data_IF_788517566126
#
_entry.id   IF_788517566126
#
_cell.length_a   1.000
_cell.length_b   1.000
_cell.length_c   1.000
_cell.angle_alpha   90.00
_cell.angle_beta   90.00
_cell.angle_gamma   90.00
#
_symmetry.space_group_name_H-M   'P 1'
#
loop_
_entity.id
_entity.type
_entity.pdbx_description
1 polymer ?
#
# COMPACT_ATOMS: atom_id res chain seq x y z
N UNK A 1 -13.95 51.77 9.85
CA UNK A 1 -15.05 51.07 9.20
C UNK A 1 -15.31 49.87 9.52
N UNK A 2 -16.35 49.56 9.78
CA UNK A 2 -16.97 48.13 10.08
C UNK A 2 -17.15 47.56 9.00
N UNK A 3 -16.48 46.21 8.55
CA UNK A 3 -16.35 45.65 7.25
C UNK A 3 -18.01 45.25 7.19
N UNK A 4 -18.97 45.71 6.17
CA UNK A 4 -20.08 45.21 5.93
C UNK A 4 -20.04 43.36 6.09
N UNK A 5 -21.02 43.10 6.98
CA UNK A 5 -21.14 41.50 7.27
C UNK A 5 -22.51 40.95 6.72
N UNK A 6 -22.20 39.68 5.40
CA UNK A 6 -23.20 38.71 5.16
C UNK A 6 -24.27 38.81 5.86
N UNK A 7 -25.16 39.23 5.30
CA UNK A 7 -26.80 38.53 5.74
C UNK A 7 -26.84 36.98 5.43
N UNK A 8 -27.79 36.28 6.16
CA UNK A 8 -28.56 34.65 6.35
C UNK A 8 -28.72 35.18 5.26
N UNK A 9 -29.89 35.83 4.60
CA UNK A 9 -30.20 35.38 3.21
C UNK A 9 -28.98 35.81 1.77
N UNK A 10 -27.75 36.64 2.36
CA UNK A 10 -26.67 36.52 1.20
C UNK A 10 -25.70 35.71 1.53
N UNK A 11 -25.66 35.55 2.25
CA UNK A 11 -24.60 33.92 2.40
C UNK A 11 -25.40 32.90 1.58
N UNK A 12 -26.73 32.55 1.59
CA UNK A 12 -27.61 30.90 1.20
C UNK A 12 -27.20 31.72 -0.34
N UNK A 13 -27.81 32.57 -0.97
CA UNK A 13 -27.43 33.02 -2.09
C UNK A 13 -26.26 32.88 -2.54
N UNK A 14 -25.37 33.24 -2.05
CA UNK A 14 -23.73 33.31 -2.68
C UNK A 14 -23.65 31.54 -2.39
N UNK A 15 -24.06 30.83 -1.70
CA UNK A 15 -23.84 29.35 -1.26
C UNK A 15 -24.68 28.56 -2.47
N UNK A 16 -25.79 28.88 -3.34
CA UNK A 16 -26.48 28.24 -3.97
C UNK A 16 -26.46 28.92 -5.15
N UNK A 17 -25.62 30.15 -5.65
CA UNK A 17 -25.15 30.23 -6.87
C UNK A 17 -23.19 29.75 -7.39
N UNK A 18 -23.18 29.32 -6.07
CA UNK A 18 -21.60 28.66 -6.64
C UNK A 18 -22.12 27.26 -6.45
N UNK A 19 -22.96 26.82 -6.24
CA UNK A 19 -23.35 25.41 -6.76
C UNK A 19 -24.46 25.20 -8.38
N UNK A 20 -24.96 26.32 -8.59
CA UNK A 20 -26.41 26.04 -9.71
C UNK A 20 -25.62 26.96 -10.75
N UNK A 21 -24.65 27.99 -10.55
CA UNK A 21 -24.51 28.95 -11.46
C UNK A 21 -25.20 30.30 -11.88
N UNK A 22 -26.38 30.04 -11.49
CA UNK A 22 -28.06 30.62 -11.82
C UNK A 22 -28.46 31.89 -10.75
N UNK A 23 -28.07 33.02 -11.23
CA UNK A 23 -28.45 33.98 -9.79
C UNK A 23 -29.81 33.90 -9.68
N UNK A 24 -31.14 33.95 -10.87
CA UNK A 24 -32.67 33.79 -10.59
C UNK A 24 -32.63 32.59 -9.41
N UNK A 25 -32.65 31.20 -9.83
CA UNK A 25 -32.59 30.68 -9.22
C UNK A 25 -31.75 30.14 -7.81
N UNK A 26 -30.61 30.51 -7.72
CA UNK A 26 -29.85 31.11 -6.06
C UNK A 26 -30.65 32.29 -5.48
N UNK A 27 -31.11 33.38 -5.82
CA UNK A 27 -31.97 34.11 -5.41
C UNK A 27 -33.21 33.58 -4.87
N UNK A 28 -33.86 32.68 -5.73
CA UNK A 28 -34.85 31.89 -5.10
C UNK A 28 -35.19 31.28 -3.99
N UNK A 29 -34.10 29.94 -4.16
CA UNK A 29 -33.57 29.24 -3.04
C UNK A 29 -33.47 30.03 -1.86
N UNK A 30 -32.55 31.42 -2.10
CA UNK A 30 -32.50 31.67 -0.96
C UNK A 30 -33.28 32.62 0.02
N UNK A 31 -34.79 32.21 -1.07
CA UNK A 31 -36.05 33.03 -0.19
C UNK A 31 -36.25 34.06 -0.26
N UNK A 32 -35.64 34.71 -1.65
CA UNK A 32 -36.09 36.28 -1.99
C UNK A 32 -37.32 36.00 -2.87
N UNK A 33 -38.18 36.97 -2.88
CA UNK A 33 -39.14 36.81 -3.87
C UNK A 33 -39.46 36.50 -5.35
N UNK A 34 -39.82 35.56 -5.64
CA UNK A 34 -39.69 34.67 -7.10
C UNK A 34 -40.01 36.04 -8.32
N UNK A 35 -40.89 37.07 -8.06
CA UNK A 35 -40.99 38.31 -8.78
C UNK A 35 -40.01 39.13 -9.08
N UNK A 36 -39.18 39.24 -7.85
CA UNK A 36 -38.16 40.01 -7.82
C UNK A 36 -36.44 39.75 -7.94
N UNK A 37 -36.79 37.85 -8.19
CA UNK A 37 -35.56 37.08 -7.72
C UNK A 37 -34.36 37.20 -9.10
N UNK A 38 -34.85 37.86 -10.68
CA UNK A 38 -34.12 38.20 -11.33
C UNK A 38 -33.21 39.43 -10.92
N UNK A 39 -33.99 40.07 -11.17
CA UNK A 39 -33.34 41.51 -10.25
C UNK A 39 -31.94 41.86 -9.01
N UNK A 40 -33.14 40.94 -8.00
CA UNK A 40 -32.43 40.49 -6.96
C UNK A 40 -31.14 39.90 -6.67
N UNK A 41 -30.85 38.73 -7.95
CA UNK A 41 -29.67 38.10 -8.09
C UNK A 41 -28.71 38.68 -8.92
N UNK A 42 -29.34 39.38 -10.39
CA UNK A 42 -28.05 40.67 -10.67
C UNK A 42 -27.49 41.66 -9.47
N UNK A 43 -28.21 42.11 -8.89
CA UNK A 43 -27.64 42.88 -7.85
C UNK A 43 -26.99 42.42 -7.06
N UNK A 44 -27.52 41.12 -6.20
CA UNK A 44 -26.29 40.77 -5.66
C UNK A 44 -25.29 40.19 -5.89
N UNK A 45 -25.15 39.99 -6.73
CA UNK A 45 -24.01 39.25 -7.71
C UNK A 45 -22.65 41.03 -7.76
N UNK A 46 -23.46 42.12 -8.02
CA UNK A 46 -22.96 43.26 -8.13
C UNK A 46 -22.19 43.70 -6.85
N UNK A 47 -23.13 43.26 -5.60
CA UNK A 47 -22.36 43.46 -3.98
C UNK A 47 -21.18 43.04 -3.89
N UNK A 48 -20.13 43.93 -3.46
CA UNK A 48 -19.13 43.65 -3.38
C UNK A 48 -18.59 42.58 -2.18
N UNK A 49 -19.33 42.39 -1.39
CA UNK A 49 -19.46 41.81 0.06
C UNK A 49 -19.65 40.20 -0.63
N UNK A 50 -20.68 40.19 -1.18
CA UNK A 50 -21.25 38.88 -1.89
C UNK A 50 -20.03 38.36 -2.91
N UNK A 51 -19.67 39.08 -3.70
CA UNK A 51 -18.81 38.74 -4.45
C UNK A 51 -17.11 38.37 -3.74
N UNK A 52 -17.10 39.46 -3.10
CA UNK A 52 -15.59 38.52 -1.86
C UNK A 52 -15.66 37.33 -1.29
N UNK A 53 -17.21 37.02 -1.36
CA UNK A 53 -17.63 35.65 -0.46
C UNK A 53 -17.70 34.37 -1.55
N UNK A 54 -18.38 34.70 -2.57
CA UNK A 54 -18.32 33.70 -3.71
C UNK A 54 -16.50 33.63 -3.93
N UNK A 55 -16.01 34.43 -4.47
CA UNK A 55 -14.63 33.99 -4.57
C UNK A 55 -14.02 33.63 -3.75
N UNK A 56 -13.66 33.81 -2.42
CA UNK A 56 -13.24 33.28 -1.05
C UNK A 56 -13.35 31.78 -1.10
N UNK A 57 -15.14 31.55 -1.56
CA UNK A 57 -15.49 29.87 -1.40
C UNK A 57 -15.13 29.41 -2.41
N UNK A 58 -14.80 29.73 -3.75
CA UNK A 58 -14.62 29.28 -5.03
C UNK A 58 -13.08 29.32 -4.78
N UNK A 59 -12.21 30.05 -4.33
CA UNK A 59 -10.85 30.01 -4.49
C UNK A 59 -10.69 28.59 -3.30
N UNK A 60 -10.93 28.45 -1.99
CA UNK A 60 -11.20 27.09 -1.37
C UNK A 60 -11.69 25.93 -1.86
N UNK A 61 -12.87 26.30 -2.89
CA UNK A 61 -12.83 24.71 -3.31
C UNK A 61 -11.89 24.04 -4.54
N UNK A 62 -11.35 25.30 -5.18
CA UNK A 62 -9.89 25.03 -6.24
C UNK A 62 -9.06 24.74 -5.34
N UNK A 63 -8.70 25.12 -4.12
CA UNK A 63 -7.65 24.58 -3.25
C UNK A 63 -7.66 23.15 -2.48
N UNK A 64 -9.07 22.69 -2.89
CA UNK A 64 -9.17 21.40 -2.01
C UNK A 64 -9.31 20.48 -3.66
N UNK A 65 -9.40 21.03 -4.71
CA UNK A 65 -9.64 19.90 -5.75
C UNK A 65 -8.36 19.39 -5.89
N UNK A 66 -7.25 20.27 -5.45
CA UNK A 66 -6.19 19.87 -5.59
C UNK A 66 -5.42 19.37 -4.40
N UNK A 67 -5.10 17.94 -4.59
CA UNK A 67 -4.69 16.62 -3.04
C UNK A 67 -3.59 17.75 -2.56
N UNK A 68 -3.70 17.62 -1.50
CA UNK A 68 -2.67 18.25 -0.20
C UNK A 68 -1.45 17.58 -0.04
N UNK A 69 -0.30 17.58 0.40
CA UNK A 69 1.10 16.60 0.18
C UNK A 69 0.50 15.69 1.45
N UNK A 70 -0.21 16.28 2.49
CA UNK A 70 -0.80 15.50 3.49
C UNK A 70 -1.49 14.17 3.41
N UNK A 71 -2.36 15.03 2.29
CA UNK A 71 -3.64 13.82 2.21
C UNK A 71 -3.05 12.52 1.23
N UNK A 72 -1.70 12.99 0.09
CA UNK A 72 -1.17 12.25 -0.94
C UNK A 72 -0.51 11.37 0.11
N UNK A 73 0.48 11.61 1.18
CA UNK A 73 0.73 11.09 1.58
C UNK A 73 0.17 9.95 2.47
N UNK A 74 -1.06 10.29 3.16
CA UNK A 74 -1.75 9.25 3.61
C UNK A 74 -2.77 8.39 3.26
N UNK A 75 -2.89 8.70 1.81
CA UNK A 75 -3.18 7.85 0.78
C UNK A 75 -1.98 6.80 0.42
N UNK A 76 -0.84 7.14 -0.20
CA UNK A 76 0.26 6.61 -0.56
C UNK A 76 1.06 6.08 0.72
N UNK A 77 -0.01 5.85 2.40
CA UNK A 77 0.31 5.18 3.24
C UNK A 77 -0.71 4.12 3.74
N UNK A 78 -1.84 4.47 3.15
CA UNK A 78 -2.86 3.32 3.22
C UNK A 78 -2.29 2.10 2.22
N UNK A 79 -1.83 2.54 0.93
CA UNK A 79 -1.68 1.76 -0.03
C UNK A 79 0.10 1.01 0.02
N UNK A 80 1.05 1.62 0.76
CA UNK A 80 1.60 0.64 1.19
C UNK A 80 1.28 -0.29 2.33
N UNK A 81 0.66 -0.16 3.45
CA UNK A 81 -0.08 -1.03 4.29
C UNK A 81 -1.11 -2.50 3.59
N UNK A 82 -1.24 -1.87 2.38
CA UNK A 82 -2.31 -2.88 1.79
C UNK A 82 -3.45 -3.13 2.23
N UNK A 83 -3.95 -1.86 2.37
CA UNK A 83 -5.35 -1.14 3.29
C UNK A 83 -5.90 -1.55 1.66
N UNK A 84 -7.80 -2.35 1.73
CA UNK A 84 -8.34 -2.87 0.72
C UNK A 84 -9.04 -1.54 0.35
N UNK A 85 -9.39 -1.48 -0.91
CA UNK A 85 -10.59 -0.10 -1.32
C UNK A 85 -11.39 -0.65 -2.30
N UNK A 86 -12.47 -0.19 -2.73
CA UNK A 86 -13.17 -0.21 -3.84
C UNK A 86 -13.02 -0.23 -5.29
N UNK A 87 -12.94 -0.97 -6.21
CA UNK A 87 -13.10 -0.89 -7.29
C UNK A 87 -14.54 -1.61 -8.34
N UNK A 88 -14.77 -1.20 -9.14
CA UNK A 88 -16.29 -1.54 -9.91
C UNK A 88 -15.35 -2.02 -10.97
N UNK A 89 -14.88 -3.31 -10.84
CA UNK A 89 -14.34 -4.19 -11.93
C UNK A 89 -15.02 -5.10 -12.59
N UNK A 90 -15.85 -5.79 -11.52
CA UNK A 90 -16.73 -7.13 -12.74
C UNK A 90 -18.05 -6.50 -12.69
N UNK A 91 -19.21 -7.11 -13.22
CA UNK A 91 -20.41 -7.00 -13.51
C UNK A 91 -21.27 -7.87 -12.37
N UNK A 92 -22.53 -7.07 -12.07
CA UNK A 92 -23.46 -7.97 -11.71
C UNK A 92 -24.23 -8.66 -12.74
N UNK A 93 -25.27 -9.73 -11.62
CA UNK A 93 -26.34 -9.85 -12.68
C UNK A 93 -26.68 -9.20 -13.85
N UNK A 94 -27.28 -8.22 -13.79
CA UNK A 94 -27.50 -6.99 -14.67
C UNK A 94 -26.52 -6.17 -15.62
N UNK A 95 -25.08 -7.02 -15.70
CA UNK A 95 -24.48 -6.59 -16.47
C UNK A 95 -23.76 -4.66 -16.20
N UNK A 96 -24.42 -4.15 -15.11
CA UNK A 96 -23.95 -3.55 -14.26
C UNK A 96 -22.48 -3.64 -13.24
N UNK A 97 -22.14 -2.25 -13.55
CA UNK A 97 -20.50 -2.48 -12.63
C UNK A 97 -20.56 -2.85 -11.05
N UNK A 98 -20.47 -4.03 -10.24
CA UNK A 98 -20.62 -3.91 -9.14
C UNK A 98 -18.93 -3.56 -8.14
N UNK A 99 -19.25 -2.92 -6.92
CA UNK A 99 -18.01 -2.98 -6.05
C UNK A 99 -17.10 -3.88 -5.58
N UNK A 100 -16.36 -4.34 -5.81
CA UNK A 100 -15.54 -5.52 -5.47
C UNK A 100 -14.14 -5.00 -4.21
N UNK A 101 -14.07 -5.35 -3.22
CA UNK A 101 -13.14 -4.96 -2.36
C UNK A 101 -11.71 -5.56 -2.71
N UNK A 102 -11.13 -4.39 -3.18
CA UNK A 102 -9.67 -5.07 -3.94
C UNK A 102 -8.20 -4.56 -2.84
N UNK A 103 -7.05 -5.58 -2.99
CA UNK A 103 -6.02 -5.29 -2.13
C UNK A 103 -4.96 -4.92 -2.93
N UNK A 104 -4.47 -3.70 -2.67
CA UNK A 104 -3.25 -3.27 -3.30
C UNK A 104 -2.27 -4.17 -3.95
N UNK A 105 -1.64 -4.42 -4.97
CA UNK A 105 -0.48 -5.59 -5.55
C UNK A 105 0.76 -5.38 -4.61
N UNK A 106 1.29 -6.33 -4.64
CA UNK A 106 2.93 -5.96 -3.64
C UNK A 106 3.37 -4.97 -4.64
N UNK A 107 3.41 -4.97 -5.87
CA UNK A 107 4.55 -3.64 -6.94
C UNK A 107 3.84 -2.36 -6.36
N UNK A 108 2.66 -2.29 -6.35
CA UNK A 108 1.77 -0.96 -5.98
C UNK A 108 2.13 -0.27 -4.43
N UNK A 109 2.04 -1.41 -3.03
CA UNK A 109 2.71 -0.87 -2.03
C UNK A 109 4.01 -0.86 -2.33
N UNK A 110 4.77 -1.70 -2.91
CA UNK A 110 6.59 -1.22 -2.81
C UNK A 110 6.95 0.29 -3.57
N UNK A 111 5.79 0.59 -4.56
CA UNK A 111 6.21 1.59 -5.14
C UNK A 111 5.61 2.86 -3.83
N UNK A 112 4.31 2.75 -3.53
CA UNK A 112 4.08 3.55 -2.14
C UNK A 112 5.07 3.68 -1.08
N UNK A 113 5.53 3.10 -0.91
CA UNK A 113 7.03 2.78 0.06
C UNK A 113 8.33 3.22 -0.63
N UNK A 114 8.72 3.33 -1.57
CA UNK A 114 9.53 4.13 -2.49
C UNK A 114 8.93 5.77 -2.72
N UNK A 115 8.39 6.27 -2.86
CA UNK A 115 7.63 7.26 -3.09
C UNK A 115 7.90 8.36 -1.41
N UNK A 116 7.66 7.51 -0.49
CA UNK A 116 7.40 7.76 1.20
C UNK A 116 9.00 7.98 1.30
N UNK A 117 9.50 6.63 1.03
CA UNK A 117 11.13 6.87 1.32
C UNK A 117 11.70 7.98 0.80
N UNK A 118 12.16 8.17 -0.51
CA UNK A 118 12.55 9.64 -1.19
C UNK A 118 12.21 11.12 -0.17
N UNK A 119 11.22 11.28 0.08
CA UNK A 119 10.82 12.21 1.48
C UNK A 119 11.09 12.42 2.62
N UNK A 120 10.89 10.87 2.75
CA UNK A 120 11.54 10.44 4.84
C UNK A 120 12.53 9.56 4.23
N UNK A 121 13.92 9.75 4.28
CA UNK A 121 14.44 8.74 4.31
C UNK A 121 14.72 7.78 5.89
N UNK A 122 15.22 6.85 5.89
CA UNK A 122 15.62 6.43 6.96
C UNK A 122 16.83 6.81 7.59
N UNK A 123 17.00 6.59 8.31
CA UNK A 123 18.05 7.17 9.43
C UNK A 123 18.91 6.54 9.49
N UNK A 124 20.52 7.18 9.57
CA UNK A 124 21.56 6.23 9.34
C UNK A 124 21.62 5.09 10.50
N UNK A 125 21.19 4.96 12.00
CA UNK A 125 20.74 3.84 12.78
C UNK A 125 19.88 2.94 11.74
N UNK A 126 18.79 3.24 11.38
CA UNK A 126 18.36 1.76 10.86
C UNK A 126 19.00 1.47 9.79
N UNK A 127 19.32 2.17 9.01
CA UNK A 127 20.02 1.43 7.62
C UNK A 127 21.40 0.57 7.94
N UNK A 128 21.67 1.11 8.99
CA UNK A 128 22.98 0.29 9.86
C UNK A 128 22.43 -1.24 10.69
N UNK A 129 21.10 -1.27 11.08
CA UNK A 129 20.15 -2.33 11.58
C UNK A 129 20.20 -2.96 10.33
N UNK A 130 19.46 -2.90 8.84
CA UNK A 130 19.06 -3.60 8.25
C UNK A 130 19.95 -4.05 7.62
N UNK A 131 21.48 -3.40 7.10
CA UNK A 131 22.91 -4.05 6.77
C UNK A 131 23.53 -4.85 7.92
N UNK A 132 22.73 -5.14 9.20
CA UNK A 132 23.39 -5.86 10.09
C UNK A 132 22.61 -7.18 10.03
N UNK A 133 21.15 -6.98 9.99
CA UNK A 133 20.22 -8.27 10.26
C UNK A 133 20.68 -9.00 8.53
N UNK A 134 21.02 -7.89 7.47
CA UNK A 134 21.16 -8.57 5.97
C UNK A 134 22.66 -9.91 6.30
N UNK A 135 23.43 -8.80 7.12
CA UNK A 135 25.00 -9.41 6.95
C UNK A 135 24.66 -10.82 7.92
N UNK A 136 23.81 -11.18 9.01
CA UNK A 136 23.47 -12.02 10.15
C UNK A 136 22.63 -13.29 9.25
N UNK A 137 21.86 -12.37 8.64
CA UNK A 137 20.58 -13.61 7.19
C UNK A 137 21.62 -14.44 6.28
N UNK A 138 22.71 -13.54 5.90
CA UNK A 138 23.77 -13.78 4.84
C UNK A 138 24.80 -15.15 5.43
N UNK A 139 25.00 -14.77 6.85
CA UNK A 139 25.99 -15.29 7.69
C UNK A 139 24.91 -16.93 8.05
N UNK A 140 23.63 -16.73 8.37
CA UNK A 140 22.90 -18.06 8.21
C UNK A 140 22.52 -19.07 7.54
N UNK A 141 22.67 -18.46 6.36
CA UNK A 141 22.65 -19.35 4.99
C UNK A 141 23.66 -20.16 4.81
N UNK A 142 24.61 -19.18 4.74
CA UNK A 142 26.19 -20.25 4.54
C UNK A 142 26.10 -20.90 5.47
N UNK A 143 26.41 -20.68 6.87
CA UNK A 143 26.48 -22.09 7.99
C UNK A 143 25.58 -22.53 7.38
N UNK A 144 23.79 -22.86 7.10
CA UNK A 144 22.92 -23.56 6.77
C UNK A 144 23.50 -24.68 5.98
N UNK A 145 24.31 -24.05 4.50
CA UNK A 145 24.79 -24.66 3.31
C UNK A 145 25.73 -25.40 3.94
N UNK A 146 27.02 -24.81 4.84
CA UNK A 146 27.93 -25.80 5.05
C UNK A 146 27.51 -26.32 6.29
N UNK A 147 26.33 -26.58 6.86
CA UNK A 147 26.24 -28.07 7.74
C UNK A 147 25.36 -29.19 6.81
N UNK A 148 24.59 -28.62 5.98
CA UNK A 148 24.22 -29.61 4.80
C UNK A 148 25.06 -30.33 4.09
N UNK A 149 26.66 -29.70 3.59
CA UNK A 149 26.99 -30.04 2.41
C UNK A 149 27.76 -31.13 3.77
N UNK A 150 28.27 -30.81 4.59
CA UNK A 150 28.91 -31.44 6.44
C UNK A 150 28.37 -32.82 6.10
N UNK A 151 26.64 -32.70 6.29
CA UNK A 151 26.15 -33.82 6.83
C UNK A 151 25.97 -34.86 5.16
N UNK A 152 26.09 -34.31 4.10
CA UNK A 152 26.00 -35.16 2.77
C UNK A 152 27.16 -35.44 2.88
N UNK A 153 28.61 -35.29 3.53
CA UNK A 153 30.00 -35.77 3.29
C UNK A 153 29.88 -36.92 4.26
N UNK A 154 28.74 -36.37 5.37
CA UNK A 154 29.50 -37.82 6.13
C UNK A 154 28.14 -38.88 6.23
N UNK A 155 27.65 -38.62 5.38
CA UNK A 155 25.91 -40.09 4.65
C UNK A 155 27.47 -40.56 4.07
N UNK A 156 27.91 -40.11 3.21
CA UNK A 156 28.79 -40.69 2.17
C UNK A 156 30.39 -41.74 2.51
N UNK A 157 30.41 -40.95 4.02
CA UNK A 157 31.65 -41.45 4.10
C UNK A 157 31.17 -43.00 5.32
N UNK A 158 30.20 -42.65 5.82
CA UNK A 158 29.31 -44.01 6.79
C UNK A 158 28.98 -44.58 5.43
N UNK A 159 28.75 -44.60 4.29
CA UNK A 159 28.23 -45.85 3.67
C UNK A 159 29.21 -46.27 3.22
N UNK A 160 30.02 -45.76 2.88
CA UNK A 160 31.63 -46.58 2.08
C UNK A 160 32.17 -47.05 3.55
N UNK A 161 32.21 -46.99 4.65
CA UNK A 161 32.69 -47.59 5.82
C UNK A 161 31.94 -48.72 6.26
N UNK A 162 30.28 -48.68 5.61
CA UNK A 162 29.55 -49.98 5.98
C UNK A 162 29.72 -50.92 5.22
N UNK A 163 29.91 -50.62 3.94
CA UNK A 163 29.86 -51.37 2.55
C UNK A 163 31.63 -52.13 2.90
N UNK A 164 32.33 -51.47 3.74
CA UNK A 164 34.04 -51.81 4.00
C UNK A 164 34.08 -53.12 4.45
N UNK A 165 32.87 -52.83 5.97
CA UNK A 165 32.71 -53.61 6.84
C UNK A 165 32.32 -54.64 6.05
N UNK A 166 30.88 -54.86 5.73
CA UNK A 166 30.28 -55.89 4.92
C UNK A 166 31.42 -56.98 4.22
N UNK A 167 32.38 -56.43 3.47
CA UNK A 167 33.43 -56.72 2.74
C UNK A 167 34.44 -57.81 3.52
N UNK A 168 34.93 -57.19 4.49
CA UNK A 168 36.00 -57.62 5.04
C UNK A 168 35.07 -58.89 6.57
N UNK A 169 33.58 -59.17 6.71
CA UNK A 169 32.93 -59.86 7.61
C UNK A 169 32.94 -61.39 6.49
N UNK A 170 32.48 -60.92 5.11
CA UNK A 170 32.51 -62.13 4.11
C UNK A 170 33.56 -62.45 3.55
N UNK A 171 34.66 -61.37 3.99
CA UNK A 171 36.30 -62.32 3.51
C UNK A 171 36.62 -63.03 5.05
N UNK A 172 36.82 -62.77 5.84
CA UNK A 172 36.70 -63.12 7.31
C UNK A 172 35.89 -64.71 7.45
N UNK A 173 34.47 -64.64 6.97
CA UNK A 173 33.79 -66.41 7.01
C UNK A 173 33.97 -66.69 5.94
N UNK A 174 35.22 -66.19 4.59
CA UNK A 174 35.48 -67.18 3.59
C UNK A 174 36.93 -67.60 4.05
N UNK A 175 37.68 -66.96 4.99
CA UNK A 175 39.29 -68.10 5.94
C UNK A 175 38.68 -68.44 6.77
N UNK A 176 37.39 -68.32 7.47
CA UNK A 176 37.77 -69.40 8.88
C UNK A 176 36.81 -70.59 8.16
N UNK A 177 35.95 -70.37 7.10
CA UNK A 177 35.70 -71.83 6.44
C UNK A 177 36.51 -72.84 5.58
N UNK A 178 38.04 -71.77 5.17
CA UNK A 178 39.50 -72.12 4.51
C UNK A 178 40.01 -72.78 6.04
N UNK A 179 39.62 -72.15 7.22
CA UNK A 179 40.38 -72.88 8.44
C UNK A 179 39.65 -73.84 8.54
N UNK A 180 38.34 -74.13 8.51
CA UNK A 180 37.71 -75.21 9.26
C UNK A 180 37.65 -76.46 7.98
N UNK A 181 38.11 -76.11 6.97
CA UNK A 181 38.23 -77.26 5.42
C UNK A 181 38.67 -77.49 4.85
N UNK A 182 39.80 -78.07 5.68
CA UNK A 182 41.12 -78.74 5.05
C UNK A 182 42.14 -79.38 5.99
N UNK A 183 41.45 -80.68 7.11
CA UNK A 183 42.05 -81.41 7.75
C UNK A 183 41.43 -82.64 7.80
N UNK A 184 40.99 -83.40 7.23
CA UNK A 184 40.59 -84.82 7.16
C UNK A 184 40.27 -85.46 6.11
N UNK A 185 40.72 -86.33 5.59
CA UNK A 185 40.92 -87.73 4.84
C UNK A 185 39.75 -88.21 3.86
#
# INVERSE_FOLDING_TARGET
MKKPKLTVKQKKFADEYIKTGNATQSAISAGYSKNTAQQTGSENLLKPVIKQYIDAKMQKIEDNKIMGAQEALEQLSKIARGEPFIKMINLDENNKPKPDLVVPKPADMLNAIKEILKRYPLSELDKAQIKKAQAEAIKAEAEAQVAKAQAQQLHTVTDKVRDKMDQLSTEDLRKLAKLTGDDNA
#
